data_IF_265384513806
#
_entry.id   IF_265384513806
#
_cell.length_a   1.000
_cell.length_b   1.000
_cell.length_c   1.000
_cell.angle_alpha   90.00
_cell.angle_beta   90.00
_cell.angle_gamma   90.00
#
_symmetry.space_group_name_H-M   'P 1'
#
loop_
_entity.id
_entity.type
_entity.pdbx_description
1 polymer ?
#
# COMPACT_ATOMS: atom_id res chain seq x y z
N UNK A 1 13.52 30.19 18.45
CA UNK A 1 11.99 29.31 18.08
C UNK A 1 12.85 27.72 17.45
N UNK A 2 13.95 28.26 16.64
CA UNK A 2 14.97 27.47 15.76
C UNK A 2 15.95 26.44 16.74
N UNK A 3 16.29 27.45 17.68
CA UNK A 3 17.10 26.27 19.05
C UNK A 3 16.01 25.22 20.08
N UNK A 4 14.95 25.65 19.98
CA UNK A 4 14.40 24.45 21.00
C UNK A 4 13.91 23.57 19.89
N UNK A 5 13.79 23.36 18.69
CA UNK A 5 13.44 22.76 17.94
C UNK A 5 14.59 21.67 17.35
N UNK A 6 15.86 22.65 17.08
CA UNK A 6 17.64 21.69 17.39
C UNK A 6 17.75 21.09 18.66
N UNK A 7 17.28 21.83 19.56
CA UNK A 7 17.70 20.91 20.92
C UNK A 7 16.80 19.55 21.02
N UNK A 8 15.18 20.09 20.59
CA UNK A 8 14.74 19.00 20.63
C UNK A 8 15.24 17.61 19.24
N UNK A 9 15.93 18.20 18.46
CA UNK A 9 16.05 16.89 17.67
C UNK A 9 17.63 16.44 17.71
N UNK A 10 18.23 16.79 18.90
CA UNK A 10 19.65 16.77 19.29
C UNK A 10 19.51 16.06 20.53
N UNK A 11 18.29 15.98 21.38
CA UNK A 11 17.92 15.45 22.77
C UNK A 11 16.95 14.43 22.53
N UNK A 12 16.43 14.53 21.17
CA UNK A 12 15.94 13.33 20.74
C UNK A 12 16.98 12.24 20.60
N UNK A 13 17.11 11.68 21.45
CA UNK A 13 17.98 10.42 21.33
C UNK A 13 16.69 8.93 21.46
N UNK A 14 15.87 9.39 20.72
CA UNK A 14 15.09 7.84 20.06
C UNK A 14 15.74 7.28 18.90
N UNK A 15 16.87 6.72 19.82
CA UNK A 15 17.07 6.09 19.03
C UNK A 15 16.09 4.45 18.93
N UNK A 16 14.63 4.97 18.33
CA UNK A 16 14.06 4.12 17.71
C UNK A 16 14.22 2.71 17.03
N UNK A 17 14.78 1.86 17.77
CA UNK A 17 15.67 0.90 17.66
C UNK A 17 14.84 0.01 16.36
N UNK A 18 16.13 -0.35 15.51
CA UNK A 18 15.41 -0.85 14.02
C UNK A 18 14.49 -2.25 14.51
N UNK A 19 14.33 -2.39 15.23
CA UNK A 19 13.32 -3.95 15.81
C UNK A 19 12.34 -3.32 16.13
N UNK A 20 12.02 -2.17 16.77
CA UNK A 20 10.20 -1.30 17.41
C UNK A 20 9.86 -0.96 16.16
N UNK A 21 10.58 0.09 15.05
CA UNK A 21 10.27 0.03 13.60
C UNK A 21 9.82 -1.01 13.11
N UNK A 22 10.69 -2.57 13.08
CA UNK A 22 10.39 -3.61 12.17
C UNK A 22 9.21 -4.16 12.56
N UNK A 23 8.98 -4.09 14.16
CA UNK A 23 8.05 -4.98 14.67
C UNK A 23 6.61 -4.11 14.31
N UNK A 24 6.22 -2.95 14.75
CA UNK A 24 5.65 -1.83 14.15
C UNK A 24 4.75 -1.71 12.99
N UNK A 25 5.73 -1.59 11.79
CA UNK A 25 5.78 -1.78 10.27
C UNK A 25 5.83 -3.23 10.12
N UNK A 26 5.61 -4.35 10.79
CA UNK A 26 5.38 -5.67 10.27
C UNK A 26 4.02 -5.93 10.17
N UNK A 27 2.92 -5.48 10.95
CA UNK A 27 1.35 -4.43 11.30
C UNK A 27 0.92 -4.35 10.16
N UNK A 28 1.67 -2.93 9.58
CA UNK A 28 1.27 -2.52 8.16
C UNK A 28 2.22 -3.26 7.01
N UNK A 29 1.05 -3.95 6.32
CA UNK A 29 1.45 -4.31 5.15
C UNK A 29 1.91 -3.26 4.04
N UNK A 30 1.29 -2.33 3.61
CA UNK A 30 1.08 -1.21 2.98
C UNK A 30 2.72 0.11 3.32
N UNK A 31 2.97 0.23 4.46
CA UNK A 31 4.11 0.83 4.60
C UNK A 31 4.94 0.02 4.43
N UNK A 32 5.41 -1.58 4.98
CA UNK A 32 6.51 -1.94 4.13
C UNK A 32 6.84 -2.31 2.64
N UNK A 33 5.81 -2.09 1.90
CA UNK A 33 5.40 -2.21 0.57
C UNK A 33 6.04 -1.09 0.10
N UNK A 34 5.88 0.04 0.79
CA UNK A 34 6.11 1.93 -0.10
C UNK A 34 7.77 2.23 0.41
N UNK A 35 8.32 1.10 1.68
CA UNK A 35 9.78 1.24 1.86
C UNK A 35 10.23 0.68 1.14
N UNK A 36 10.18 -0.31 0.06
CA UNK A 36 10.72 -1.20 -1.20
C UNK A 36 11.33 -0.33 -1.89
N UNK A 37 10.86 0.67 -2.19
CA UNK A 37 11.13 1.55 -3.43
C UNK A 37 10.82 1.45 -5.36
N UNK A 38 9.78 0.34 -4.22
CA UNK A 38 9.26 -0.14 -5.53
C UNK A 38 7.58 0.22 -5.94
N UNK A 39 7.26 0.43 -6.80
CA UNK A 39 5.68 0.95 -7.28
C UNK A 39 4.81 -0.07 -6.70
N UNK A 40 3.70 0.43 -5.88
CA UNK A 40 2.56 -0.33 -5.29
C UNK A 40 1.37 -0.02 -5.87
N UNK A 41 0.58 -1.59 -6.01
CA UNK A 41 -1.07 -1.65 -6.11
C UNK A 41 -1.37 -2.21 -4.53
N UNK A 42 -2.05 -1.62 -4.35
CA UNK A 42 -3.20 -2.05 -3.10
C UNK A 42 -4.37 -1.88 -2.79
N UNK A 43 -4.95 -3.40 -3.17
CA UNK A 43 -6.18 -3.86 -3.16
C UNK A 43 -7.00 -4.10 -1.97
N UNK A 44 -7.78 -2.80 -1.41
CA UNK A 44 -8.21 -3.15 -0.33
C UNK A 44 -9.89 -3.79 0.25
N UNK A 45 -10.28 -5.12 0.31
CA UNK A 45 -11.26 -6.44 0.01
C UNK A 45 -11.80 -6.70 1.10
N UNK A 46 -12.72 -7.75 1.13
CA UNK A 46 -13.13 -8.62 2.41
C UNK A 46 -13.49 -9.95 1.42
N UNK A 47 -13.33 -10.97 2.10
CA UNK A 47 -13.40 -12.71 1.56
C UNK A 47 -15.14 -12.29 1.01
N UNK A 48 -16.36 -12.12 1.70
CA UNK A 48 -17.42 -12.43 1.49
C UNK A 48 -18.15 -11.17 0.38
N UNK A 49 -16.85 -10.30 -0.04
CA UNK A 49 -17.79 -9.10 -0.96
C UNK A 49 -17.69 -10.00 -2.12
N UNK A 50 -18.33 -10.44 -3.24
CA UNK A 50 -18.67 -10.49 -4.69
C UNK A 50 -17.33 -9.76 -5.29
N UNK A 51 -17.58 -8.73 -5.60
CA UNK A 51 -17.38 -8.05 -6.23
C UNK A 51 -14.96 -8.10 -5.89
N UNK A 52 -14.99 -8.53 -4.96
CA UNK A 52 -13.68 -8.17 -4.08
C UNK A 52 -13.33 -9.97 -4.33
N UNK A 53 -14.24 -11.03 -4.20
CA UNK A 53 -14.00 -12.30 -5.06
C UNK A 53 -12.99 -12.62 -6.41
N UNK A 54 -14.27 -11.47 -7.57
CA UNK A 54 -13.36 -11.35 -8.86
C UNK A 54 -12.11 -10.58 -8.58
N UNK A 55 -11.79 -9.72 -8.29
CA UNK A 55 -10.66 -9.30 -8.34
C UNK A 55 -9.46 -10.24 -7.66
N UNK A 56 -9.56 -10.96 -6.92
CA UNK A 56 -8.34 -12.06 -6.53
C UNK A 56 -7.40 -13.12 -7.27
N UNK A 57 -8.23 -13.52 -8.51
CA UNK A 57 -7.37 -14.18 -9.32
C UNK A 57 -6.65 -13.32 -10.33
N UNK A 58 -7.04 -11.87 -10.70
CA UNK A 58 -7.07 -10.89 -11.30
C UNK A 58 -4.98 -10.41 -10.60
N UNK A 59 -5.55 -10.43 -9.26
CA UNK A 59 -4.49 -9.40 -8.40
C UNK A 59 -3.54 -10.63 -8.03
N UNK A 60 -3.61 -11.89 -7.99
CA UNK A 60 -2.85 -13.47 -7.70
C UNK A 60 -1.91 -13.45 -9.16
N UNK A 61 -2.17 -12.97 -10.40
CA UNK A 61 -1.88 -13.04 -11.56
C UNK A 61 -1.18 -12.33 -11.71
N UNK A 62 -1.35 -10.89 -11.49
CA UNK A 62 -0.50 -9.34 -11.39
C UNK A 62 0.45 -9.50 -10.57
N UNK A 63 0.81 -10.41 -9.15
CA UNK A 63 1.55 -10.32 -8.10
C UNK A 63 2.51 -11.12 -8.58
N UNK A 64 2.56 -12.56 -9.25
CA UNK A 64 3.23 -13.04 -10.22
C UNK A 64 4.34 -12.60 -11.22
N UNK A 65 3.11 -12.18 -12.19
CA UNK A 65 3.60 -11.32 -13.55
C UNK A 65 4.44 -9.88 -13.23
N UNK A 66 4.14 -9.73 -12.19
CA UNK A 66 4.94 -8.13 -11.77
C UNK A 66 6.15 -8.07 -10.94
N UNK A 67 6.69 -9.60 -9.99
CA UNK A 67 6.98 -9.87 -9.00
C UNK A 67 8.80 -9.02 -9.45
N UNK A 68 9.18 -8.46 -8.44
CA UNK A 68 10.63 -7.75 -8.57
C UNK A 68 10.09 -6.50 -9.44
N UNK A 69 9.47 -5.91 -10.26
CA UNK A 69 8.75 -5.09 -10.56
C UNK A 69 8.38 -3.87 -10.07
N UNK A 70 6.84 -4.65 -9.49
CA UNK A 70 6.03 -3.89 -8.40
C UNK A 70 5.72 -4.55 -7.51
N UNK A 71 4.69 -4.03 -6.56
CA UNK A 71 4.23 -4.73 -5.26
C UNK A 71 2.50 -4.82 -5.37
N UNK A 72 1.84 -5.87 -5.22
CA UNK A 72 0.69 -6.58 -5.42
C UNK A 72 0.28 -6.50 -3.75
N UNK A 73 -0.50 -6.17 -3.24
CA UNK A 73 -1.30 -6.19 -1.89
C UNK A 73 -2.22 -6.45 -2.11
N UNK A 74 -2.93 -7.73 -1.49
CA UNK A 74 -4.52 -7.72 -1.17
C UNK A 74 -4.62 -7.59 0.18
N UNK A 75 -5.29 -6.40 0.80
CA UNK A 75 -5.52 -6.24 2.47
C UNK A 75 -6.73 -6.35 2.54
N UNK A 76 -6.96 -7.68 3.48
CA UNK A 76 -8.34 -7.53 4.10
C UNK A 76 -8.61 -6.75 5.46
N UNK A 77 -9.68 -5.75 5.07
CA UNK A 77 -10.00 -4.84 5.60
C UNK A 77 -10.60 -5.38 7.18
N UNK A 78 -10.89 -6.11 7.32
CA UNK A 78 -11.55 -6.82 9.02
C UNK A 78 -9.99 -7.02 9.53
N UNK A 79 -9.08 -7.60 8.56
CA UNK A 79 -7.68 -7.76 9.76
C UNK A 79 -6.99 -5.97 9.95
N UNK A 80 -6.71 -5.39 9.34
CA UNK A 80 -6.08 -4.26 9.02
C UNK A 80 -7.12 -2.91 8.96
N UNK A 81 -8.01 -2.90 10.25
CA UNK A 81 -9.73 -1.85 10.08
C UNK A 81 -9.02 -0.70 10.11
N UNK A 82 -7.49 -0.12 11.17
CA UNK A 82 -6.91 1.28 11.44
C UNK A 82 -6.38 1.38 10.18
N UNK A 83 -5.64 0.65 9.55
CA UNK A 83 -4.60 1.37 8.00
C UNK A 83 -6.19 1.25 7.61
N UNK A 84 -7.17 0.96 7.22
CA UNK A 84 -8.13 1.02 6.20
C UNK A 84 -8.57 2.33 6.61
N UNK A 85 -8.95 2.27 8.09
CA UNK A 85 -9.52 3.71 8.32
C UNK A 85 -8.49 5.06 7.99
N UNK A 86 -7.24 5.13 7.89
CA UNK A 86 -6.56 6.30 8.24
C UNK A 86 -6.21 6.43 6.78
N UNK A 87 -6.50 5.50 5.62
CA UNK A 87 -6.41 5.93 4.79
C UNK A 87 -7.77 6.38 3.46
N UNK A 88 -8.76 6.14 4.49
CA UNK A 88 -9.93 6.71 3.84
C UNK A 88 -10.39 5.63 2.89
N UNK A 89 -11.04 4.19 3.28
CA UNK A 89 -11.37 3.65 2.58
C UNK A 89 -13.06 3.43 3.00
N UNK A 90 -13.45 3.48 2.17
CA UNK A 90 -15.36 4.32 2.35
C UNK A 90 -15.94 2.64 1.84
N UNK A 91 -15.85 2.23 0.52
CA UNK A 91 -16.25 1.03 0.24
C UNK A 91 -15.01 0.23 -0.39
N UNK A 92 -15.57 -0.91 -0.50
CA UNK A 92 -14.08 -2.44 -1.25
C UNK A 92 -15.26 -2.80 -2.03
N UNK A 93 -14.14 -3.22 -3.09
CA UNK A 93 -13.26 -3.29 -3.40
C UNK A 93 -12.42 -1.50 -3.82
N UNK A 94 -11.60 -1.44 -2.69
CA UNK A 94 -10.62 0.22 -3.75
C UNK A 94 -9.14 -0.57 -3.99
N UNK A 95 -9.18 0.10 -5.22
CA UNK A 95 -7.71 0.12 -5.22
C UNK A 95 -7.00 1.80 -5.74
N UNK A 96 -5.86 1.34 -5.13
CA UNK A 96 -4.93 2.37 -4.82
C UNK A 96 -3.12 2.41 -5.24
N UNK A 97 -3.00 3.25 -6.00
CA UNK A 97 -1.72 2.98 -6.45
C UNK A 97 -0.35 3.71 -6.68
N UNK A 98 0.34 3.46 -6.10
CA UNK A 98 1.42 4.24 -5.49
C UNK A 98 2.77 4.14 -6.23
N UNK A 99 3.37 5.50 -6.59
CA UNK A 99 4.30 5.43 -7.25
C UNK A 99 5.68 4.85 -6.36
N UNK A 100 6.75 4.88 -6.97
CA UNK A 100 8.17 4.23 -6.06
C UNK A 100 8.81 5.34 -5.01
N UNK A 101 8.45 6.48 -5.17
CA UNK A 101 8.43 7.50 -3.66
C UNK A 101 7.00 7.41 -3.02
N UNK A 102 6.41 6.80 -3.10
CA UNK A 102 5.42 5.98 -2.15
C UNK A 102 4.26 7.06 -1.89
N UNK A 103 3.89 8.06 -2.91
CA UNK A 103 3.18 9.24 -3.79
C UNK A 103 1.77 8.54 -3.99
N UNK A 104 0.37 8.65 -3.72
CA UNK A 104 -0.15 8.10 -4.27
C UNK A 104 -1.12 8.70 -5.48
N UNK A 105 -0.30 8.00 -6.50
CA UNK A 105 -1.15 8.54 -7.71
C UNK A 105 -2.65 8.20 -8.33
N UNK A 106 -3.30 7.22 -8.08
CA UNK A 106 -4.48 6.99 -8.34
C UNK A 106 -5.08 6.13 -7.64
N UNK A 107 -6.16 5.92 -7.76
CA UNK A 107 -7.14 5.46 -6.80
C UNK A 107 -8.65 5.23 -7.19
N UNK A 108 -9.02 4.27 -7.16
CA UNK A 108 -10.58 3.22 -8.21
C UNK A 108 -10.90 2.77 -7.10
N UNK A 109 -12.58 2.81 -7.41
CA UNK A 109 -13.46 1.76 -6.49
C UNK A 109 -14.28 0.61 -7.03
N UNK A 110 -14.12 -0.18 -6.67
CA UNK A 110 -15.10 -0.74 -7.43
C UNK A 110 -14.30 -2.15 -8.50
N UNK A 111 -15.04 -2.89 -8.91
CA UNK A 111 -13.97 -3.86 -9.94
C UNK A 111 -13.70 -2.90 -10.96
N UNK A 112 -12.25 -3.41 -10.89
CA UNK A 112 -11.04 -3.30 -12.03
C UNK A 112 -10.52 -4.22 -12.71
N UNK A 113 -10.81 -4.32 -14.11
CA UNK A 113 -10.17 -5.27 -14.65
C UNK A 113 -8.94 -5.36 -15.16
N UNK A 114 -7.93 -6.58 -15.49
CA UNK A 114 -6.46 -6.93 -15.58
C UNK A 114 -5.80 -5.43 -16.62
N UNK A 115 -6.90 -5.75 -17.83
CA UNK A 115 -6.10 -4.49 -18.66
C UNK A 115 -6.51 -2.91 -18.31
N UNK A 116 -7.15 -2.44 -17.05
CA UNK A 116 -7.30 -1.20 -16.58
C UNK A 116 -6.18 -1.59 -15.92
N UNK A 117 -5.89 -2.32 -14.32
CA UNK A 117 -4.75 -2.04 -13.74
C UNK A 117 -3.01 -2.28 -14.90
N UNK A 118 -3.04 -3.27 -15.82
CA UNK A 118 -1.35 -2.62 -16.65
C UNK A 118 -1.51 -1.92 -17.14
N UNK A 119 -2.94 -1.12 -17.61
CA UNK A 119 -2.68 0.89 -18.50
C UNK A 119 -2.53 1.21 -17.21
N UNK A 120 -2.40 1.08 -16.08
CA UNK A 120 -2.17 1.80 -14.95
C UNK A 120 -1.10 1.57 -14.49
N UNK A 121 -0.51 0.25 -14.73
CA UNK A 121 1.15 0.56 -14.38
C UNK A 121 1.58 0.73 -15.43
N UNK A 122 1.66 1.12 -16.87
CA UNK A 122 2.49 1.34 -17.69
C UNK A 122 2.39 3.00 -17.69
N UNK A 123 1.22 3.84 -17.37
CA UNK A 123 1.29 5.10 -17.21
C UNK A 123 2.53 5.44 -15.90
N UNK A 124 2.27 4.35 -14.73
CA UNK A 124 3.48 4.71 -13.98
C UNK A 124 4.75 4.40 -14.24
N UNK A 125 5.36 3.67 -15.47
CA UNK A 125 6.57 3.47 -16.25
C UNK A 125 6.68 2.39 -15.19
N UNK A 126 5.83 1.61 -15.12
CA UNK A 126 5.90 -0.23 -14.79
C UNK A 126 5.79 -1.25 -15.96
N UNK A 127 7.18 -1.67 -16.32
CA UNK A 127 7.14 -2.44 -18.00
C UNK A 127 7.35 -3.92 -17.82
#
# INVERSE_FOLDING_TARGET
>A
MDDLISSLMASAQISWNKQWLARHTADDPLNRALVTGRPVLADFGRGTCIPCKKMLPILTALKKEYAGRAEVLIIDIDEHMELTRSIGIRVIPTQIFYDAQGSEVARHVGFMGKEEIITQFNSMGVD
#
